data_IF_061007622127
#
_entry.id   IF_061007622127
#
_cell.length_a   1.000
_cell.length_b   1.000
_cell.length_c   1.000
_cell.angle_alpha   90.00
_cell.angle_beta   90.00
_cell.angle_gamma   90.00
#
_symmetry.space_group_name_H-M   'P 1'
#
loop_
_entity.id
_entity.type
_entity.pdbx_description
1 polymer ?
#
# COMPACT_ATOMS: atom_id res chain seq x y z
N UNK A 1 -14.35 5.01 19.98
CA UNK A 1 -13.90 3.99 19.53
C UNK A 1 -13.25 3.27 20.65
N UNK A 2 -12.27 2.05 20.40
CA UNK A 2 -11.78 1.72 21.48
C UNK A 2 -10.11 1.11 20.95
N UNK A 3 -8.95 1.31 21.52
CA UNK A 3 -7.55 1.02 21.24
C UNK A 3 -7.56 -0.27 21.89
N UNK A 4 -6.86 -1.23 21.44
CA UNK A 4 -6.18 -2.04 22.25
C UNK A 4 -4.91 -2.30 21.81
N UNK A 5 -4.09 -3.30 22.47
CA UNK A 5 -2.36 -3.70 22.50
C UNK A 5 -1.98 -4.82 22.20
N UNK A 6 -2.73 -5.56 22.68
CA UNK A 6 -2.84 -7.64 22.68
C UNK A 6 -3.81 -8.07 21.75
N UNK A 7 -3.17 -9.30 20.88
CA UNK A 7 -3.89 -10.29 20.02
C UNK A 7 -5.48 -10.45 21.33
N UNK A 8 -5.37 -11.08 22.29
CA UNK A 8 -6.71 -11.52 23.28
C UNK A 8 -7.26 -10.36 23.05
N UNK A 9 -6.68 -8.83 23.34
CA UNK A 9 -7.78 -8.61 23.11
C UNK A 9 -8.73 -7.84 21.64
N UNK A 10 -8.02 -7.72 20.89
CA UNK A 10 -8.69 -7.78 19.31
C UNK A 10 -9.82 -9.51 19.36
N UNK A 11 -9.22 -10.74 19.80
CA UNK A 11 -9.92 -11.55 19.24
C UNK A 11 -11.36 -11.84 20.20
N UNK A 12 -10.93 -10.86 22.03
CA UNK A 12 -12.32 -11.16 22.32
C UNK A 12 -13.04 -10.13 21.58
N UNK A 13 -13.07 -8.95 21.19
CA UNK A 13 -13.86 -7.80 20.52
C UNK A 13 -14.44 -8.94 19.39
N UNK A 14 -13.71 -9.00 18.19
CA UNK A 14 -13.93 -10.55 16.92
C UNK A 14 -15.15 -10.91 17.54
N UNK A 15 -14.70 -12.13 18.73
CA UNK A 15 -15.62 -12.98 19.00
C UNK A 15 -17.13 -12.45 19.50
N UNK A 16 -16.74 -11.46 20.39
CA UNK A 16 -18.20 -10.97 20.53
C UNK A 16 -19.50 -10.63 19.30
N UNK A 17 -18.59 -9.59 18.25
CA UNK A 17 -19.22 -9.21 16.89
C UNK A 17 -19.65 -10.42 16.36
N UNK A 18 -18.84 -11.56 16.12
CA UNK A 18 -18.82 -12.83 15.74
C UNK A 18 -20.52 -13.39 16.13
N UNK A 19 -20.45 -13.60 17.19
CA UNK A 19 -21.49 -13.83 18.02
C UNK A 19 -23.33 -13.34 17.88
N UNK A 20 -22.71 -11.84 17.74
CA UNK A 20 -23.77 -11.01 16.72
C UNK A 20 -23.90 -11.09 15.37
N UNK A 21 -23.28 -11.79 14.63
CA UNK A 21 -22.99 -12.45 13.17
C UNK A 21 -22.75 -10.94 12.19
N UNK A 22 -22.51 -9.86 12.76
CA UNK A 22 -21.85 -8.84 12.37
C UNK A 22 -20.17 -9.10 11.33
N UNK A 23 -20.10 -8.58 10.40
CA UNK A 23 -19.30 -8.58 9.21
C UNK A 23 -18.21 -7.82 9.60
N UNK A 24 -16.76 -7.76 9.59
CA UNK A 24 -15.72 -7.24 10.16
C UNK A 24 -14.63 -6.67 8.78
N UNK A 25 -14.73 -5.20 8.84
CA UNK A 25 -13.34 -4.88 8.10
C UNK A 25 -12.48 -4.74 8.55
N UNK A 26 -10.94 -4.92 7.52
CA UNK A 26 -9.81 -4.63 8.14
C UNK A 26 -9.07 -4.00 7.57
N UNK A 27 -8.60 -2.93 7.92
CA UNK A 27 -7.95 -1.30 6.94
C UNK A 27 -6.09 -1.72 7.53
N UNK A 28 -5.38 -2.69 7.25
CA UNK A 28 -3.58 -2.69 8.16
C UNK A 28 -3.05 -1.36 7.39
N UNK A 29 -2.05 -0.49 8.70
CA UNK A 29 -1.59 0.79 8.14
C UNK A 29 -0.20 0.60 9.16
N UNK A 30 0.64 1.24 8.63
CA UNK A 30 1.82 1.48 9.70
C UNK A 30 1.71 2.74 10.65
N UNK A 31 0.44 3.44 10.57
CA UNK A 31 0.11 4.68 11.41
C UNK A 31 0.71 5.65 10.50
N UNK A 32 0.34 7.17 11.39
CA UNK A 32 0.30 8.55 10.75
C UNK A 32 -0.37 8.56 9.42
N UNK A 33 -1.51 8.50 10.01
CA UNK A 33 -2.57 8.53 8.77
C UNK A 33 -3.15 9.74 8.52
N UNK A 34 -3.72 9.52 6.98
CA UNK A 34 -3.97 10.93 6.15
C UNK A 34 -5.21 9.92 5.22
N UNK A 35 -5.48 11.25 4.29
CA UNK A 35 -6.59 11.40 3.99
C UNK A 35 -6.68 9.64 2.79
N UNK A 36 -5.64 9.53 2.34
CA UNK A 36 -5.30 8.29 1.77
C UNK A 36 -5.56 6.98 2.64
N UNK A 37 -5.36 6.94 3.91
CA UNK A 37 -5.79 5.87 4.65
C UNK A 37 -7.34 5.97 4.70
N UNK A 38 -7.19 7.27 5.57
CA UNK A 38 -8.95 7.83 5.57
C UNK A 38 -10.25 7.15 4.82
N UNK A 39 -9.94 7.37 3.12
CA UNK A 39 -10.37 6.72 2.03
C UNK A 39 -10.63 5.43 2.29
N UNK A 40 -9.74 4.69 2.59
CA UNK A 40 -9.72 3.09 2.75
C UNK A 40 -10.89 2.63 4.29
N UNK A 41 -10.46 3.47 5.49
CA UNK A 41 -11.46 3.39 6.51
C UNK A 41 -12.74 3.61 5.99
N UNK A 42 -13.29 4.97 5.33
CA UNK A 42 -14.36 4.87 5.05
C UNK A 42 -15.08 3.71 4.06
N UNK A 43 -14.12 3.42 3.27
CA UNK A 43 -14.60 2.34 2.48
C UNK A 43 -14.89 0.97 3.10
N UNK A 44 -14.02 0.84 4.05
CA UNK A 44 -14.59 -0.49 4.92
C UNK A 44 -15.91 -0.09 5.98
N UNK A 45 -15.88 0.88 6.21
CA UNK A 45 -17.35 1.63 7.20
C UNK A 45 -18.12 1.23 6.44
N UNK A 46 -18.59 1.73 4.84
CA UNK A 46 -19.32 1.36 3.95
C UNK A 46 -19.91 0.18 3.83
N UNK A 47 -18.67 -0.74 3.53
CA UNK A 47 -19.08 -2.32 3.32
C UNK A 47 -19.40 -3.17 4.16
N UNK A 48 -18.87 -2.66 6.00
CA UNK A 48 -18.83 -3.50 7.03
C UNK A 48 -19.43 -3.06 8.04
N UNK A 49 -20.78 -4.01 9.31
CA UNK A 49 -20.97 -4.20 10.29
C UNK A 49 -19.87 -2.99 11.12
N UNK A 50 -18.72 -3.85 11.45
CA UNK A 50 -17.17 -3.39 12.11
C UNK A 50 -16.14 -3.35 11.82
N UNK A 51 -15.18 -2.46 12.05
CA UNK A 51 -13.58 -2.34 10.79
C UNK A 51 -12.80 -1.78 11.95
N UNK A 52 -11.81 -2.92 11.82
CA UNK A 52 -10.60 -2.57 12.92
C UNK A 52 -9.57 -1.69 11.76
N UNK A 53 -8.66 -0.78 12.37
CA UNK A 53 -7.79 -0.63 11.98
C UNK A 53 -6.46 -1.23 12.89
N UNK A 54 -5.39 -1.70 12.17
CA UNK A 54 -4.29 -1.68 12.78
C UNK A 54 -3.42 -0.56 12.56
N UNK A 55 -2.63 0.06 13.76
CA UNK A 55 -1.72 0.95 13.52
C UNK A 55 -0.25 0.58 14.16
N UNK A 56 0.31 -0.09 13.30
CA UNK A 56 1.93 -0.77 13.41
C UNK A 56 2.89 -0.98 12.46
N UNK A 57 3.76 -0.17 13.02
CA UNK A 57 5.13 0.07 12.03
C UNK A 57 6.18 -1.28 12.25
N UNK A 58 5.91 -1.97 11.40
CA UNK A 58 6.34 -3.31 10.98
C UNK A 58 7.60 -3.64 10.89
N UNK A 59 8.54 -3.94 12.22
CA UNK A 59 9.87 -3.93 11.66
C UNK A 59 10.35 -4.72 10.78
N UNK A 60 9.51 -5.81 10.23
CA UNK A 60 10.33 -6.85 9.98
C UNK A 60 10.13 -6.62 8.44
N UNK A 61 9.62 -5.41 7.70
CA UNK A 61 9.43 -5.04 6.26
C UNK A 61 10.41 -3.69 6.05
N UNK A 62 11.45 -3.60 7.06
CA UNK A 62 12.40 -2.32 6.61
C UNK A 62 13.70 -3.08 6.60
N UNK A 63 14.91 -2.42 5.98
CA UNK A 63 15.71 -3.13 5.65
C UNK A 63 16.67 -2.54 6.52
N UNK A 64 17.94 -2.55 6.73
CA UNK A 64 19.22 -1.82 7.21
C UNK A 64 19.40 -0.29 7.49
N UNK A 65 18.93 -0.05 6.00
CA UNK A 65 19.10 1.33 5.98
C UNK A 65 17.84 2.09 5.47
N UNK A 66 16.61 1.68 6.10
CA UNK A 66 15.48 2.21 5.38
C UNK A 66 15.35 3.12 6.61
N UNK A 67 13.98 4.03 6.88
CA UNK A 67 13.22 4.79 7.61
C UNK A 67 13.28 4.36 8.35
N UNK A 68 13.10 3.13 9.22
CA UNK A 68 12.20 2.08 10.54
C UNK A 68 12.30 3.09 11.55
N UNK A 69 13.72 3.85 11.87
CA UNK A 69 13.42 5.01 13.42
C UNK A 69 12.88 6.29 12.71
N UNK A 70 12.93 6.59 11.84
CA UNK A 70 12.16 8.17 11.69
C UNK A 70 10.98 8.26 10.76
N UNK A 71 10.72 6.73 10.62
CA UNK A 71 8.90 6.71 10.29
C UNK A 71 7.88 7.60 11.19
N UNK A 72 7.53 8.23 10.86
CA UNK A 72 6.53 9.30 11.32
C UNK A 72 5.43 8.47 12.53
N UNK A 73 5.43 8.73 14.00
CA UNK A 73 4.51 7.78 14.82
C UNK A 73 3.19 8.99 15.61
N UNK A 74 2.06 9.31 15.72
CA UNK A 74 1.44 9.95 16.02
C UNK A 74 -0.32 9.44 16.55
N UNK A 75 -0.32 8.46 17.71
CA UNK A 75 -1.09 7.79 17.93
C UNK A 75 -2.27 8.33 17.85
N UNK A 76 -2.46 9.49 18.71
CA UNK A 76 -3.57 10.31 19.10
C UNK A 76 -4.12 11.18 17.85
N UNK A 77 -3.29 11.69 17.35
CA UNK A 77 -3.95 12.10 15.74
C UNK A 77 -3.85 10.65 14.80
N UNK A 78 -3.99 9.60 14.71
CA UNK A 78 -4.24 8.49 14.11
C UNK A 78 -5.81 8.15 14.75
N UNK A 79 -5.97 8.17 16.12
CA UNK A 79 -7.28 7.74 16.54
C UNK A 79 -8.01 8.85 16.68
N UNK A 80 -8.40 10.12 16.67
CA UNK A 80 -8.75 11.27 16.20
C UNK A 80 -9.57 11.01 14.36
N UNK A 81 -8.50 10.66 13.39
CA UNK A 81 -8.80 10.39 12.23
C UNK A 81 -9.71 8.91 12.33
N UNK A 82 -8.84 8.06 13.07
CA UNK A 82 -10.20 6.61 12.90
C UNK A 82 -11.42 7.02 13.50
N UNK A 83 -11.36 7.80 14.42
CA UNK A 83 -12.72 7.75 15.11
C UNK A 83 -13.99 8.54 14.22
N UNK A 84 -13.69 9.47 13.60
CA UNK A 84 -14.07 10.49 12.64
C UNK A 84 -14.30 9.75 11.45
N UNK A 85 -13.64 8.64 10.97
CA UNK A 85 -14.22 7.73 9.76
C UNK A 85 -14.41 6.79 10.62
N UNK A 86 -15.10 6.52 11.65
CA UNK A 86 -16.13 5.41 11.94
C UNK A 86 -15.49 4.30 12.44
N UNK A 87 -14.09 3.90 12.37
CA UNK A 87 -13.80 3.00 12.90
C UNK A 87 -14.16 2.24 14.35
N UNK A 88 -14.14 0.97 14.39
CA UNK A 88 -14.80 0.57 16.03
C UNK A 88 -13.30 0.60 16.49
N UNK A 89 -12.62 -0.28 16.19
CA UNK A 89 -11.29 -0.27 17.05
C UNK A 89 -10.48 -0.16 16.14
N UNK A 90 -8.92 0.08 17.21
CA UNK A 90 -8.21 0.48 16.88
C UNK A 90 -6.81 -0.80 17.05
N UNK A 91 -6.34 -1.39 16.90
CA UNK A 91 -4.98 -2.86 17.12
C UNK A 91 -3.50 -1.84 16.72
N UNK A 92 -2.98 -1.54 17.80
CA UNK A 92 -1.94 -0.92 17.84
C UNK A 92 -1.37 -1.54 18.84
N UNK A 93 -0.40 -2.76 18.59
CA UNK A 93 0.75 -3.35 19.29
C UNK A 93 1.92 -3.13 19.30
N UNK A 94 2.94 -3.18 20.41
CA UNK A 94 4.19 -3.44 20.28
C UNK A 94 4.32 -4.44 19.67
N UNK A 95 5.95 -4.01 19.21
CA UNK A 95 6.78 -5.51 18.41
C UNK A 95 6.75 -6.75 18.84
N UNK A 96 6.98 -6.83 20.49
CA UNK A 96 6.83 -7.83 21.07
C UNK A 96 5.44 -8.56 20.89
N UNK A 97 4.07 -7.81 20.94
CA UNK A 97 3.36 -8.44 21.00
C UNK A 97 2.95 -9.53 19.73
N UNK A 98 3.50 -9.20 18.83
CA UNK A 98 3.29 -8.81 16.83
C UNK A 98 4.51 -10.45 16.62
N UNK A 99 5.91 -10.01 17.54
CA UNK A 99 7.16 -10.85 17.33
C UNK A 99 7.62 -11.50 18.75
N UNK A 100 7.21 -12.50 19.27
CA UNK A 100 7.83 -13.16 20.01
C UNK A 100 9.46 -13.42 20.14
N UNK A 101 10.15 -13.38 21.11
CA UNK A 101 11.54 -13.58 20.81
C UNK A 101 12.13 -14.64 20.06
N UNK A 102 11.70 -15.65 20.08
CA UNK A 102 11.65 -17.34 19.80
C UNK A 102 10.45 -17.22 17.90
N UNK A 103 10.16 -16.20 17.58
CA UNK A 103 9.45 -15.98 16.22
C UNK A 103 10.36 -16.59 15.32
N UNK A 104 10.29 -17.47 14.12
CA UNK A 104 10.69 -18.42 13.74
C UNK A 104 10.06 -18.36 12.28
N UNK A 105 8.27 -18.28 12.37
CA UNK A 105 7.50 -17.81 11.25
C UNK A 105 7.60 -17.00 9.92
N UNK A 106 7.49 -17.59 8.54
CA UNK A 106 7.07 -16.37 7.55
C UNK A 106 6.41 -16.82 6.59
N UNK A 107 5.61 -15.61 6.52
CA UNK A 107 5.02 -15.67 4.66
C UNK A 107 5.61 -14.85 3.60
N UNK A 108 6.35 -15.93 3.21
CA UNK A 108 7.30 -15.74 1.73
C UNK A 108 6.78 -15.89 0.02
N UNK A 109 6.99 -15.17 -0.74
CA UNK A 109 6.38 -15.00 -1.99
C UNK A 109 7.17 -14.98 -2.79
N UNK A 110 7.56 -15.52 -3.71
CA UNK A 110 8.33 -15.78 -4.95
C UNK A 110 7.59 -14.99 -6.08
N UNK A 111 8.46 -14.88 -6.95
CA UNK A 111 8.08 -14.27 -8.78
C UNK A 111 7.27 -12.86 -8.65
N UNK A 112 6.19 -12.61 -8.15
CA UNK A 112 5.79 -11.21 -7.62
C UNK A 112 6.37 -10.23 -7.07
N UNK A 113 7.68 -10.92 -6.45
CA UNK A 113 8.56 -10.46 -5.66
C UNK A 113 9.47 -9.89 -6.02
N UNK A 114 10.18 -10.11 -7.36
CA UNK A 114 11.40 -10.55 -7.99
C UNK A 114 11.42 -9.28 -8.87
N UNK A 115 10.46 -8.00 -9.14
CA UNK A 115 10.87 -6.83 -9.79
C UNK A 115 10.14 -5.61 -8.62
N UNK A 116 10.52 -4.44 -9.48
CA UNK A 116 9.67 -3.63 -8.76
C UNK A 116 10.68 -2.98 -7.24
N UNK A 117 9.60 -2.51 -6.63
CA UNK A 117 9.86 -2.70 -4.91
C UNK A 117 10.58 -3.95 -4.63
N UNK A 118 10.31 -4.73 -4.81
CA UNK A 118 10.61 -6.22 -4.53
C UNK A 118 12.12 -6.47 -4.98
N UNK A 119 12.81 -5.99 -6.25
CA UNK A 119 13.96 -6.19 -6.47
C UNK A 119 15.16 -5.14 -6.06
N UNK A 120 14.31 -4.07 -5.30
CA UNK A 120 15.42 -2.92 -4.49
C UNK A 120 15.14 -3.23 -2.99
N UNK A 121 14.03 -3.82 -2.48
CA UNK A 121 14.06 -4.42 -1.26
C UNK A 121 13.35 -5.54 -0.98
N UNK A 122 14.58 -6.73 -1.31
CA UNK A 122 14.81 -7.96 -0.85
C UNK A 122 13.62 -8.89 0.16
N UNK A 123 14.18 -8.14 1.22
CA UNK A 123 13.15 -8.48 2.46
C UNK A 123 11.84 -7.90 2.70
N UNK A 124 11.65 -6.83 1.46
CA UNK A 124 10.36 -5.96 2.07
C UNK A 124 9.02 -7.07 2.51
N UNK A 125 8.78 -8.13 1.48
CA UNK A 125 7.55 -8.17 0.91
C UNK A 125 7.30 -9.92 1.91
N UNK A 126 8.44 -10.23 2.11
CA UNK A 126 8.54 -11.33 3.37
C UNK A 126 7.99 -10.61 4.53
N UNK A 127 8.23 -9.54 4.79
CA UNK A 127 7.52 -8.67 5.97
C UNK A 127 6.53 -8.49 5.86
N UNK A 128 6.11 -7.64 4.63
CA UNK A 128 4.87 -7.46 4.52
C UNK A 128 3.60 -8.50 4.72
N UNK A 129 3.91 -9.65 3.63
CA UNK A 129 2.91 -11.18 3.85
C UNK A 129 3.09 -11.54 5.38
N UNK A 130 4.26 -11.56 5.90
CA UNK A 130 4.18 -11.86 7.32
C UNK A 130 3.15 -11.31 8.24
N UNK A 131 2.88 -10.30 8.22
CA UNK A 131 2.83 -9.60 8.92
C UNK A 131 0.73 -9.00 8.82
N UNK A 132 0.51 -9.25 7.45
CA UNK A 132 -0.65 -9.35 6.68
C UNK A 132 -1.25 -10.70 7.32
N UNK A 133 -0.55 -11.81 6.88
CA UNK A 133 -1.25 -13.24 7.25
C UNK A 133 -1.18 -13.10 8.73
N UNK A 134 -0.37 -12.70 9.73
CA UNK A 134 -0.86 -12.42 11.49
C UNK A 134 -1.95 -11.87 11.45
N UNK A 135 -2.54 -10.32 10.54
CA UNK A 135 -3.39 -9.82 11.22
C UNK A 135 -4.58 -10.62 10.56
N UNK A 136 -5.01 -11.36 9.44
CA UNK A 136 -5.60 -12.17 9.25
C UNK A 136 -6.14 -13.03 9.92
N UNK A 137 -5.36 -13.87 10.49
CA UNK A 137 -5.33 -14.75 11.81
C UNK A 137 -5.59 -14.16 12.97
N UNK A 138 -5.45 -13.04 13.34
CA UNK A 138 -5.84 -12.15 14.69
C UNK A 138 -7.37 -11.77 14.08
N UNK A 139 -7.54 -10.89 13.21
CA UNK A 139 -9.25 -10.10 12.53
C UNK A 139 -10.20 -11.33 12.08
N UNK A 140 -9.64 -12.10 11.45
CA UNK A 140 -10.57 -12.54 10.90
C UNK A 140 -11.70 -12.67 10.15
N UNK A 141 -10.99 -11.61 9.53
CA UNK A 141 -11.94 -10.13 8.79
C UNK A 141 -12.75 -10.88 7.38
N UNK A 142 -13.81 -10.47 7.11
CA UNK A 142 -14.42 -10.31 5.96
C UNK A 142 -14.06 -9.85 4.72
N UNK A 143 -13.92 -9.10 4.98
CA UNK A 143 -13.24 -7.94 3.74
C UNK A 143 -11.58 -7.15 3.91
N UNK A 144 -10.61 -7.26 3.44
CA UNK A 144 -9.63 -6.08 3.84
C UNK A 144 -9.15 -5.59 3.16
N UNK A 145 -9.25 -3.64 3.20
CA UNK A 145 -8.98 -2.57 2.38
C UNK A 145 -7.44 -2.42 2.44
N UNK A 146 -6.70 -2.03 0.61
CA UNK A 146 -5.50 -1.72 0.63
C UNK A 146 -5.29 -0.36 -0.20
N UNK A 147 -4.59 0.03 0.08
CA UNK A 147 -4.44 1.37 -1.37
C UNK A 147 -3.88 0.91 -2.57
N UNK A 148 -4.58 1.15 -3.57
CA UNK A 148 -3.53 0.96 -5.05
C UNK A 148 -2.08 1.79 -5.48
N UNK A 149 -2.24 2.61 -4.06
CA UNK A 149 -0.58 3.54 -4.69
C UNK A 149 0.63 2.66 -4.28
N UNK A 150 0.14 1.41 -3.10
CA UNK A 150 0.98 0.26 -3.38
C UNK A 150 0.89 -0.88 -4.06
N UNK A 151 0.45 -0.94 -5.44
CA UNK A 151 -0.06 -1.42 -6.28
C UNK A 151 0.25 -3.16 -6.33
N UNK A 152 2.12 -3.26 -5.87
CA UNK A 152 2.86 -4.02 -6.00
C UNK A 152 2.54 -5.20 -4.80
N UNK A 153 2.28 -4.26 -3.52
CA UNK A 153 1.49 -4.98 -2.50
C UNK A 153 0.18 -4.92 -2.40
N UNK A 154 -0.80 -5.09 -3.19
CA UNK A 154 -2.03 -5.50 -3.25
C UNK A 154 -2.10 -6.44 -4.08
N UNK A 155 -1.20 -6.48 -5.16
CA UNK A 155 -1.12 -7.75 -5.85
C UNK A 155 -0.54 -8.89 -5.33
N UNK A 156 0.29 -8.82 -4.76
CA UNK A 156 0.98 -10.15 -3.85
C UNK A 156 0.41 -10.38 -2.39
N UNK A 157 -0.77 -9.46 -2.10
CA UNK A 157 -1.43 -9.93 -1.04
C UNK A 157 -2.32 -10.53 -1.52
N UNK A 158 -3.19 -10.10 -2.43
CA UNK A 158 -4.29 -10.82 -3.26
C UNK A 158 -3.86 -12.14 -3.83
N UNK A 159 -2.43 -12.59 -3.96
CA UNK A 159 -2.08 -13.75 -4.50
C UNK A 159 -1.79 -14.77 -3.25
N UNK A 160 -1.16 -13.91 -2.44
CA UNK A 160 -0.85 -14.60 -1.03
C UNK A 160 -2.58 -14.94 -0.41
N UNK A 161 -3.78 -14.14 -0.46
CA UNK A 161 -4.49 -14.93 0.10
C UNK A 161 -5.60 -16.13 -0.70
N UNK A 162 -5.25 -16.07 -2.25
CA UNK A 162 -5.53 -16.85 -3.18
C UNK A 162 -4.83 -17.77 -2.92
N UNK A 163 -3.24 -18.22 -2.90
CA UNK A 163 -2.66 -19.33 -2.60
C UNK A 163 -2.64 -20.08 -1.67
N UNK A 164 -2.82 -19.18 -0.33
CA UNK A 164 -2.86 -20.02 0.77
C UNK A 164 -4.48 -20.17 1.39
N UNK A 165 -5.59 -19.66 0.63
CA UNK A 165 -6.83 -19.95 0.50
C UNK A 165 -7.34 -18.90 1.96
N UNK A 166 -6.88 -18.08 2.06
CA UNK A 166 -7.87 -17.41 3.25
C UNK A 166 -8.79 -17.05 3.14
N UNK A 167 -9.89 -17.31 4.09
CA UNK A 167 -11.35 -17.00 3.44
C UNK A 167 -11.93 -15.40 3.56
N UNK A 168 -11.21 -14.30 3.21
CA UNK A 168 -11.41 -12.88 3.40
C UNK A 168 -11.64 -12.66 1.80
N UNK A 169 -11.88 -11.47 1.40
CA UNK A 169 -12.13 -10.93 0.03
C UNK A 169 -11.00 -9.70 0.27
N UNK A 170 -10.01 -8.89 -0.66
CA UNK A 170 -8.64 -8.28 -0.70
C UNK A 170 -9.50 -7.02 -1.15
N UNK A 171 -10.13 -6.16 -1.12
CA UNK A 171 -10.36 -4.93 -1.54
C UNK A 171 -9.35 -3.61 -2.22
N UNK A 172 -9.13 -3.50 -2.56
CA UNK A 172 -8.23 -2.35 -3.70
C UNK A 172 -8.97 -0.87 -4.06
N UNK A 173 -8.09 0.09 -2.94
CA UNK A 173 -8.94 1.42 -3.05
C UNK A 173 -7.48 2.30 -4.02
N UNK A 174 -8.74 3.23 -4.74
CA UNK A 174 -8.30 4.42 -5.45
C UNK A 174 -7.16 5.01 -4.96
N UNK A 175 -6.19 5.84 -5.66
CA UNK A 175 -4.65 6.60 -5.00
C UNK A 175 -5.39 7.53 -4.82
N UNK A 176 -5.24 8.47 -3.85
CA UNK A 176 -5.70 9.84 -3.10
C UNK A 176 -4.81 10.36 -3.41
N UNK A 177 -4.93 11.93 -3.68
CA UNK A 177 -3.94 12.24 -4.52
C UNK A 177 -4.49 14.05 -3.88
N UNK A 178 -3.11 14.81 -3.50
CA UNK A 178 -3.38 15.95 -3.42
C UNK A 178 -3.77 17.09 -4.31
N UNK A 179 -4.08 18.42 -4.35
CA UNK A 179 -5.21 18.99 -5.01
C UNK A 179 -4.07 19.45 -6.64
N UNK A 180 -2.39 19.40 -6.37
CA UNK A 180 -1.78 19.09 -7.46
C UNK A 180 -0.68 17.79 -7.96
N UNK A 181 -2.02 16.98 -7.46
CA UNK A 181 -1.53 15.62 -8.62
C UNK A 181 -0.67 14.72 -7.69
N UNK A 182 0.02 15.21 -6.51
CA UNK A 182 0.82 14.69 -5.48
C UNK A 182 0.26 13.21 -4.88
N UNK A 183 0.43 12.01 -5.18
CA UNK A 183 -0.07 10.80 -4.54
C UNK A 183 0.09 11.50 -2.72
N UNK A 184 -0.83 11.19 -1.97
CA UNK A 184 -1.02 11.23 -0.77
C UNK A 184 0.10 9.94 -0.07
N UNK A 185 1.05 10.03 1.01
CA UNK A 185 2.04 9.38 1.56
C UNK A 185 2.03 10.11 2.75
N UNK A 186 2.67 9.56 3.65
CA UNK A 186 3.20 9.81 5.06
C UNK A 186 4.90 10.14 4.65
N UNK A 187 5.18 9.90 3.83
CA UNK A 187 6.61 10.14 3.39
C UNK A 187 6.75 11.61 2.60
N UNK A 188 5.46 12.41 2.36
CA UNK A 188 5.74 13.66 2.00
C UNK A 188 5.80 14.27 2.82
N UNK A 189 6.18 14.10 3.99
CA UNK A 189 6.59 14.93 5.22
C UNK A 189 7.92 14.95 5.57
N UNK A 190 8.31 14.21 4.71
CA UNK A 190 10.06 14.58 4.54
C UNK A 190 10.89 15.48 3.75
N UNK A 191 10.01 16.12 2.71
CA UNK A 191 10.00 16.93 1.37
C UNK A 191 10.24 18.14 2.27
N UNK A 192 11.47 19.13 1.95
CA UNK A 192 11.38 20.49 1.80
C UNK A 192 10.43 20.95 0.92
N UNK A 193 10.05 22.54 0.79
CA UNK A 193 9.51 23.17 0.10
C UNK A 193 9.89 22.98 -1.80
N UNK A 194 11.01 23.12 -1.67
CA UNK A 194 11.84 22.52 -3.25
C UNK A 194 11.98 21.18 -3.56
N UNK A 195 12.02 20.17 -2.67
CA UNK A 195 11.95 19.13 -3.04
C UNK A 195 10.23 18.07 -2.96
N UNK A 196 9.16 19.50 -2.22
CA UNK A 196 7.96 19.12 -2.89
C UNK A 196 7.60 19.31 -4.07
N UNK A 197 7.68 20.48 -4.69
CA UNK A 197 7.57 20.54 -6.20
C UNK A 197 8.28 19.81 -7.07
N UNK A 198 9.41 19.87 -6.78
CA UNK A 198 10.26 18.43 -7.72
C UNK A 198 9.64 17.11 -7.33
N UNK A 199 8.88 17.05 -6.54
CA UNK A 199 7.98 15.58 -6.57
C UNK A 199 6.36 15.91 -7.81
N UNK A 200 5.93 16.55 -7.86
CA UNK A 200 5.16 16.91 -8.90
C UNK A 200 5.78 16.07 -10.28
N UNK A 201 6.90 15.84 -10.40
CA UNK A 201 7.15 15.26 -11.54
C UNK A 201 6.20 13.64 -11.52
N UNK A 202 6.52 12.89 -10.72
CA UNK A 202 5.97 11.87 -10.82
C UNK A 202 4.57 11.87 -11.43
N UNK A 203 3.67 12.51 -10.83
CA UNK A 203 2.21 12.38 -11.33
C UNK A 203 2.40 13.09 -12.93
N UNK A 204 2.55 14.33 -13.26
CA UNK A 204 3.08 14.54 -14.41
C UNK A 204 3.71 13.71 -15.43
N UNK A 205 4.76 12.69 -15.47
CA UNK A 205 5.09 11.61 -16.08
C UNK A 205 4.10 10.71 -16.46
N UNK A 206 3.64 10.38 -14.87
CA UNK A 206 1.90 9.36 -15.47
C UNK A 206 0.95 10.11 -16.20
N UNK A 207 0.92 11.20 -16.03
CA UNK A 207 -0.45 11.89 -17.06
C UNK A 207 0.57 12.04 -18.15
N UNK A 208 1.81 12.42 -18.21
CA UNK A 208 1.88 12.15 -19.97
C UNK A 208 1.96 10.57 -20.22
N UNK A 209 2.28 10.23 -19.68
CA UNK A 209 1.91 8.26 -20.43
C UNK A 209 0.46 7.89 -20.83
N UNK A 210 -0.61 8.30 -19.97
CA UNK A 210 -1.70 8.55 -19.77
C UNK A 210 -2.03 8.97 -21.38
N UNK A 211 -1.69 10.30 -21.50
CA UNK A 211 -2.33 11.15 -22.78
C UNK A 211 -1.38 10.59 -23.94
N UNK A 212 -0.28 9.77 -24.49
CA UNK A 212 0.17 9.26 -25.21
C UNK A 212 -0.87 7.79 -25.46
N UNK A 213 -1.12 7.24 -24.16
CA UNK A 213 -1.60 6.29 -24.53
C UNK A 213 -3.09 6.14 -25.20
N UNK A 214 -3.44 7.33 -24.41
CA UNK A 214 -5.00 7.60 -25.08
C UNK A 214 -5.04 8.01 -26.88
N UNK A 215 -4.10 8.69 -27.14
CA UNK A 215 -3.42 8.74 -28.40
C UNK A 215 -3.47 7.55 -29.23
N UNK A 216 -3.35 6.45 -28.92
CA UNK A 216 -3.61 5.57 -29.26
C UNK A 216 -1.22 4.83 -29.47
N UNK A 217 -0.67 5.20 -28.41
CA UNK A 217 0.49 4.64 -28.07
C UNK A 217 0.55 3.17 -27.30
N UNK A 218 1.41 2.62 -28.09
CA UNK A 218 1.03 0.88 -27.28
C UNK A 218 2.46 0.47 -26.92
N UNK A 219 3.13 0.98 -27.07
CA UNK A 219 4.93 0.60 -27.24
C UNK A 219 5.22 0.93 -25.86
N UNK A 220 5.67 0.10 -24.94
CA UNK A 220 6.12 0.49 -23.60
C UNK A 220 7.35 0.79 -23.02
N UNK A 221 8.38 0.24 -24.23
CA UNK A 221 9.79 0.98 -24.82
C UNK A 221 9.42 2.36 -24.47
N UNK A 222 8.97 3.21 -26.28
CA UNK A 222 8.33 4.79 -26.08
C UNK A 222 8.22 5.23 -25.12
N UNK A 223 6.86 4.63 -24.12
CA UNK A 223 6.04 5.36 -22.80
C UNK A 223 7.19 5.39 -22.19
N UNK A 224 7.85 4.53 -21.43
CA UNK A 224 8.85 4.57 -20.54
C UNK A 224 10.09 5.16 -21.38
N UNK A 225 10.64 5.72 -21.92
CA UNK A 225 11.42 6.38 -22.33
C UNK A 225 11.12 7.49 -22.11
N UNK A 226 9.57 8.20 -22.45
CA UNK A 226 9.31 9.34 -22.45
C UNK A 226 8.87 9.86 -20.57
N UNK A 227 8.64 9.09 -20.17
CA UNK A 227 8.75 9.32 -18.98
C UNK A 227 9.58 9.93 -17.78
N UNK A 228 11.19 8.54 -17.88
CA UNK A 228 11.78 8.81 -17.91
C UNK A 228 12.89 10.10 -18.07
N UNK A 229 12.64 10.84 -19.20
CA UNK A 229 13.10 11.95 -19.98
C UNK A 229 12.35 12.76 -19.38
N UNK A 230 11.42 12.62 -18.81
CA UNK A 230 10.22 13.41 -17.72
C UNK A 230 10.67 13.69 -16.30
N UNK A 231 11.09 12.42 -16.06
CA UNK A 231 11.53 13.01 -14.46
C UNK A 231 13.41 13.22 -14.05
N UNK A 232 13.97 13.05 -15.52
CA UNK A 232 15.43 13.23 -15.62
C UNK A 232 15.15 14.70 -15.69
N UNK A 233 14.49 15.31 -16.43
CA UNK A 233 14.46 17.05 -16.63
C UNK A 233 14.53 17.49 -14.86
N UNK A 234 14.14 16.88 -14.04
CA UNK A 234 13.89 17.31 -13.12
C UNK A 234 15.54 16.98 -11.82
N UNK A 235 15.95 17.89 -11.61
CA UNK A 235 17.64 18.07 -10.93
C UNK A 235 17.35 17.56 -9.60
N UNK A 236 16.38 17.33 -9.06
CA UNK A 236 16.36 16.81 -7.56
C UNK A 236 16.00 15.18 -7.96
N UNK A 237 15.64 14.95 -9.27
CA UNK A 237 15.10 13.48 -9.18
C UNK A 237 15.85 12.46 -9.40
N UNK A 238 15.98 10.83 -8.70
CA UNK A 238 16.87 10.18 -9.31
C UNK A 238 15.58 9.09 -9.53
N UNK A 239 15.87 7.97 -10.82
CA UNK A 239 14.72 7.26 -11.01
C UNK A 239 15.18 6.07 -10.24
N UNK A 240 14.56 5.13 -9.78
CA UNK A 240 14.52 4.10 -9.21
C UNK A 240 14.28 2.86 -9.77
N UNK A 241 13.49 3.08 -10.44
CA UNK A 241 12.73 2.57 -11.45
C UNK A 241 11.30 3.15 -12.07
N UNK A 242 11.09 2.83 -13.48
CA UNK A 242 10.49 3.07 -14.84
C UNK A 242 9.73 1.80 -15.45
N UNK A 243 8.62 1.16 -14.62
CA UNK A 243 8.06 -0.54 -15.30
C UNK A 243 6.88 0.03 -15.92
N UNK A 244 6.62 -1.41 -17.16
CA UNK A 244 5.32 -1.25 -17.89
C UNK A 244 5.14 -3.22 -17.33
N UNK A 245 3.87 -3.00 -16.46
CA UNK A 245 3.64 -4.44 -16.29
C UNK A 245 2.67 -5.59 -16.60
N UNK A 246 1.92 -6.43 -16.63
CA UNK A 246 0.84 -6.97 -16.53
C UNK A 246 0.50 -6.72 -14.95
N UNK A 247 -1.01 -6.04 -14.85
CA UNK A 247 -1.04 -6.22 -13.70
C UNK A 247 -1.56 -7.22 -12.74
N UNK A 248 -1.89 -8.58 -13.24
CA UNK A 248 -2.12 -9.49 -12.31
C UNK A 248 -0.46 -10.32 -12.35
N UNK A 249 0.03 -10.60 -13.03
CA UNK A 249 1.34 -11.55 -13.25
C UNK A 249 2.52 -10.58 -12.59
N UNK A 250 2.60 -9.23 -12.86
CA UNK A 250 3.77 -8.10 -12.42
C UNK A 250 4.94 -8.63 -13.75
N UNK A 251 4.69 -9.24 -14.65
CA UNK A 251 5.58 -9.47 -15.69
C UNK A 251 5.98 -8.33 -16.35
N UNK A 252 7.35 -7.58 -16.97
CA UNK A 252 7.06 -6.78 -18.19
C UNK A 252 6.69 -7.28 -19.21
N UNK A 253 5.84 -6.37 -19.65
CA UNK A 253 5.25 -6.01 -21.25
C UNK A 253 5.96 -4.96 -21.98
N UNK A 254 5.48 -5.40 -23.75
CA UNK A 254 6.30 -4.77 -24.39
C UNK A 254 4.77 -4.09 -25.13
N UNK A 255 4.02 -4.40 -25.31
CA UNK A 255 3.13 -3.78 -25.93
C UNK A 255 1.65 -3.41 -24.80
N UNK A 256 1.30 -2.40 -24.81
CA UNK A 256 0.15 -2.25 -23.83
C UNK A 256 -1.00 -2.79 -24.31
N UNK A 257 -1.56 -4.46 -24.26
CA UNK A 257 -2.94 -4.57 -24.74
C UNK A 257 -4.02 -5.49 -23.78
N UNK A 258 -3.57 -5.17 -22.66
CA UNK A 258 -4.38 -5.86 -21.22
C UNK A 258 -4.25 -5.04 -20.12
N UNK A 259 -5.35 -5.26 -19.14
CA UNK A 259 -4.50 -4.48 -18.12
C UNK A 259 -3.50 -4.47 -17.88
N UNK A 260 -2.46 -3.30 -17.53
CA UNK A 260 -1.20 -2.76 -17.29
C UNK A 260 -1.32 -2.41 -16.15
N UNK A 261 0.12 -2.11 -15.24
CA UNK A 261 0.35 -1.58 -14.38
C UNK A 261 1.69 -0.03 -14.82
N UNK A 262 1.99 0.84 -14.77
CA UNK A 262 2.37 1.68 -15.11
C UNK A 262 3.07 1.93 -13.58
N UNK A 263 4.22 1.36 -13.24
CA UNK A 263 4.73 1.39 -11.94
C UNK A 263 6.07 2.47 -11.62
N UNK A 264 6.16 3.83 -10.97
CA UNK A 264 7.16 4.53 -11.09
C UNK A 264 7.64 4.35 -9.90
N UNK A 265 9.20 4.75 -9.27
CA UNK A 265 9.85 4.66 -7.81
C UNK A 265 10.76 5.91 -8.21
N UNK A 266 10.79 6.89 -7.56
CA UNK A 266 11.86 8.22 -7.87
C UNK A 266 12.41 8.61 -6.53
N UNK A 267 13.82 8.95 -6.36
CA UNK A 267 13.57 9.69 -5.17
C UNK A 267 13.77 10.81 -5.15
N UNK A 268 13.41 12.06 -4.50
CA UNK A 268 13.59 12.93 -4.40
C UNK A 268 14.22 13.83 -3.66
N UNK A 269 15.51 14.43 -3.73
CA UNK A 269 16.89 14.49 -2.64
C UNK A 269 17.32 12.87 -2.07
N UNK A 270 16.99 12.75 -0.96
CA UNK A 270 16.95 11.44 0.16
C UNK A 270 15.40 10.89 -0.15
N UNK A 271 14.45 11.30 -0.52
CA UNK A 271 12.88 10.50 0.02
C UNK A 271 13.12 9.61 -1.22
N UNK A 272 12.26 8.65 -0.70
CA UNK A 272 11.38 7.67 -2.18
C UNK A 272 9.99 7.72 -2.19
N UNK A 273 9.74 8.08 -3.41
CA UNK A 273 8.29 8.31 -3.30
C UNK A 273 8.01 7.42 -4.80
N UNK A 274 6.79 7.06 -4.52
CA UNK A 274 6.01 6.20 -5.82
C UNK A 274 5.09 6.66 -5.95
N UNK A 275 4.39 6.20 -7.53
CA UNK A 275 2.92 6.16 -7.70
C UNK A 275 3.06 5.70 -8.79
N UNK A 276 1.75 5.33 -9.53
CA UNK A 276 1.33 4.53 -10.56
C UNK A 276 0.25 4.69 -10.85
N UNK A 277 -0.14 4.50 -12.32
CA UNK A 277 -1.36 4.15 -13.22
C UNK A 277 -1.57 2.80 -13.70
N UNK A 278 -3.18 2.20 -13.45
CA UNK A 278 -3.26 1.34 -14.27
C UNK A 278 -4.48 1.33 -15.19
N UNK A 279 -3.92 0.61 -16.73
CA UNK A 279 -4.66 1.38 -17.68
C UNK A 279 -5.64 -0.05 -17.77
N UNK A 280 -6.35 -0.11 -18.47
CA UNK A 280 -6.91 -1.30 -19.11
C UNK A 280 -7.60 -2.31 -18.23
N UNK A 281 -7.83 -1.44 -17.04
CA UNK A 281 -8.22 -2.47 -15.92
C UNK A 281 -10.14 -2.96 -16.16
N UNK A 282 -10.63 -4.08 -16.26
CA UNK A 282 -11.53 -4.28 -16.19
C UNK A 282 -12.55 -4.06 -14.97
N UNK A 283 -13.92 -3.14 -15.42
CA UNK A 283 -14.89 -3.43 -14.01
C UNK A 283 -15.43 -4.11 -13.63
N UNK A 284 -14.84 -4.53 -12.54
CA UNK A 284 -15.46 -5.84 -11.57
C UNK A 284 -14.41 -6.62 -10.68
N UNK A 285 -13.38 -6.14 -10.91
CA UNK A 285 -11.64 -6.45 -9.78
C UNK A 285 -11.52 -5.39 -9.13
N UNK A 286 -12.29 -4.55 -8.95
CA UNK A 286 -12.19 -3.59 -7.57
C UNK A 286 -12.43 -3.69 -6.16
#
# INVERSE_FOLDING_TARGET
>A
MKIVQTVEEVRAEIKKWRRENLTVGLVPTMGYLHEGHKSLIDRAVAENDRVVVSVFVNPMQFGPSEDLESYPRDLERDAALCEEAGANLIFHPEPENMYSSDFSSFIDMNTLTGGLCGKTRPTHFRGVCTVVGKLFHIVEPDKAYFGQKDAQQLAVIRHMVKDLNFNLEVVGCPIIREEDGLAKSSRNTYLNKEERQAALVLSRSLDAAKAQIEAGERNAAILKKNICSIIEAEPLARIDYVEFVDWNTLEPVETIEGPVLNAIAVYIGKTRLIDNHIYFEKEGNQ
#
